data_IF_294954696633
#
_entry.id   IF_294954696633
#
_cell.length_a   1.000
_cell.length_b   1.000
_cell.length_c   1.000
_cell.angle_alpha   90.00
_cell.angle_beta   90.00
_cell.angle_gamma   90.00
#
_symmetry.space_group_name_H-M   'P 1'
#
loop_
_entity.id
_entity.type
_entity.pdbx_description
1 polymer ?
#
# COMPACT_ATOMS: atom_id res chain seq x y z
N UNK A 1 3.98 17.16 1.53
CA UNK A 1 3.71 16.13 1.86
C UNK A 1 2.90 15.39 1.03
N UNK A 2 3.65 13.98 0.50
CA UNK A 2 2.82 13.10 -0.37
C UNK A 2 2.15 12.06 1.04
N UNK A 3 0.62 12.79 0.49
CA UNK A 3 -0.19 11.91 1.99
C UNK A 3 -0.97 10.71 1.08
N UNK A 4 -0.68 10.08 0.02
CA UNK A 4 -1.41 9.47 -0.49
C UNK A 4 -1.83 8.03 -0.33
N UNK A 5 -0.55 7.36 0.56
CA UNK A 5 -0.69 6.31 1.41
C UNK A 5 -1.03 6.31 2.33
N UNK A 6 -1.48 7.50 2.98
CA UNK A 6 -1.53 7.77 4.55
C UNK A 6 -2.69 7.89 4.68
N UNK A 7 -3.58 8.46 3.86
CA UNK A 7 -4.98 9.41 4.17
C UNK A 7 -5.74 8.05 4.14
N UNK A 8 -6.84 7.68 4.93
CA UNK A 8 -7.65 6.91 4.97
C UNK A 8 -7.33 5.38 5.70
N UNK A 9 -6.07 5.52 5.99
CA UNK A 9 -5.26 4.33 6.59
C UNK A 9 -4.50 4.48 8.06
N UNK A 10 -4.46 5.77 7.74
CA UNK A 10 -4.02 6.63 9.23
C UNK A 10 -4.69 8.10 9.36
N UNK A 11 -4.61 8.73 11.22
CA UNK A 11 -4.80 9.84 11.25
C UNK A 11 -3.87 10.64 10.65
N UNK A 12 -4.23 11.97 9.65
CA UNK A 12 -3.77 12.68 9.07
C UNK A 12 -3.97 14.06 9.13
N UNK A 13 -3.04 14.88 9.57
CA UNK A 13 -3.12 16.25 9.80
C UNK A 13 -2.56 17.42 8.73
N UNK A 14 -2.82 18.53 8.42
CA UNK A 14 -2.23 19.31 7.93
C UNK A 14 -1.43 20.29 8.35
N UNK A 15 -1.25 20.23 9.89
CA UNK A 15 -0.44 20.83 11.08
C UNK A 15 0.93 20.86 10.39
N UNK A 16 1.53 22.03 10.32
CA UNK A 16 2.93 22.30 10.30
C UNK A 16 3.40 21.78 8.81
N UNK A 17 2.53 21.99 8.17
CA UNK A 17 2.74 20.97 6.35
C UNK A 17 2.38 22.01 5.58
N UNK A 18 3.39 22.91 4.19
CA UNK A 18 2.85 24.10 3.51
C UNK A 18 2.49 23.12 2.34
N UNK A 19 2.33 22.00 1.50
CA UNK A 19 1.86 21.36 0.74
C UNK A 19 1.43 20.17 1.19
N UNK A 20 0.43 19.28 0.71
CA UNK A 20 0.03 18.04 0.73
C UNK A 20 -0.91 17.50 -0.38
N UNK A 21 -0.71 16.46 -0.82
CA UNK A 21 -0.67 15.37 -2.19
C UNK A 21 -1.58 14.62 -1.61
N UNK A 22 -2.63 13.78 -2.12
CA UNK A 22 -3.39 12.96 -2.42
C UNK A 22 -3.75 12.55 -3.59
N UNK A 23 -4.67 11.57 -3.89
CA UNK A 23 -5.70 10.77 -5.00
C UNK A 23 -5.97 9.81 -4.51
N UNK A 24 -7.62 9.87 -5.04
CA UNK A 24 -8.86 9.33 -4.82
C UNK A 24 -8.80 7.34 -4.89
N UNK A 25 -8.22 7.45 -5.42
CA UNK A 25 -8.04 5.64 -5.88
C UNK A 25 -7.15 5.10 -5.08
N UNK A 26 -6.60 5.63 -4.10
CA UNK A 26 -6.07 5.11 -3.22
C UNK A 26 -6.77 5.21 -1.35
N UNK A 27 -8.26 5.68 -1.35
CA UNK A 27 -9.24 5.41 -0.50
C UNK A 27 -9.96 5.36 -0.83
N UNK A 28 -10.42 4.27 -2.04
CA UNK A 28 -11.82 3.79 -2.30
C UNK A 28 -12.56 4.89 -3.32
N UNK A 29 -12.47 6.17 -3.54
CA UNK A 29 -12.37 7.15 -4.93
C UNK A 29 -11.94 6.41 -5.73
N UNK A 30 -13.15 7.25 -7.28
CA UNK A 30 -12.56 7.52 -8.35
C UNK A 30 -10.75 7.55 -9.14
N UNK A 31 -10.18 6.78 -9.77
CA UNK A 31 -9.76 7.13 -10.53
C UNK A 31 -9.38 7.88 -11.44
N UNK A 32 -8.31 9.24 -11.78
CA UNK A 32 -8.14 10.10 -12.94
C UNK A 32 -8.43 11.50 -12.06
N UNK A 33 -8.17 11.73 -10.38
CA UNK A 33 -7.93 13.11 -10.11
C UNK A 33 -7.40 12.43 -8.53
N UNK A 34 -6.91 13.75 -8.74
CA UNK A 34 -6.02 14.20 -6.98
C UNK A 34 -6.08 15.66 -6.79
N UNK A 35 -5.85 15.46 -5.34
CA UNK A 35 -5.56 16.89 -4.66
C UNK A 35 -4.67 17.13 -3.89
N UNK A 36 -4.39 18.63 -4.25
CA UNK A 36 -3.01 19.49 -3.57
C UNK A 36 -3.64 20.56 -2.78
N UNK A 37 -3.66 19.86 -1.72
CA UNK A 37 -3.58 21.15 -0.20
C UNK A 37 -2.46 22.36 -0.43
N UNK A 38 -2.73 22.96 -0.08
CA UNK A 38 -1.61 24.33 0.23
C UNK A 38 -1.74 25.38 1.19
N UNK A 39 -0.95 26.00 2.05
CA UNK A 39 -1.30 26.78 2.89
C UNK A 39 -1.32 28.10 1.78
N UNK A 40 -2.53 29.29 2.55
CA UNK A 40 -3.06 29.98 1.45
C UNK A 40 -1.82 31.45 1.06
N UNK A 41 -0.96 31.66 1.88
CA UNK A 41 0.11 32.57 1.75
C UNK A 41 1.59 31.88 0.51
N UNK A 42 1.55 30.65 0.71
CA UNK A 42 2.16 29.60 -0.19
C UNK A 42 2.35 30.37 -2.01
N UNK A 43 2.99 30.67 -2.52
CA UNK A 43 2.73 30.88 -3.95
C UNK A 43 3.23 29.80 -4.72
N UNK A 44 2.29 29.34 -5.84
CA UNK A 44 2.81 28.66 -6.60
C UNK A 44 2.78 28.80 -8.23
N UNK A 45 3.38 28.51 -8.53
CA UNK A 45 3.64 28.52 -10.37
C UNK A 45 2.92 27.19 -11.23
N UNK A 46 1.83 27.98 -11.73
CA UNK A 46 1.32 26.82 -12.48
C UNK A 46 1.97 26.22 -13.61
N UNK A 47 2.02 25.06 -13.56
CA UNK A 47 3.17 24.08 -14.70
C UNK A 47 1.82 24.18 -16.09
N UNK A 48 0.73 24.32 -16.12
CA UNK A 48 -0.34 24.45 -17.50
C UNK A 48 -0.55 25.68 -17.15
N UNK A 49 -0.72 26.46 -18.28
CA UNK A 49 -1.13 27.77 -18.98
C UNK A 49 -2.29 27.91 -19.86
N UNK A 50 -3.12 28.94 -19.89
CA UNK A 50 -4.23 29.00 -20.46
C UNK A 50 -5.00 30.34 -20.01
N UNK A 51 -6.45 29.82 -20.09
CA UNK A 51 -7.45 30.81 -19.37
C UNK A 51 -7.56 31.04 -18.27
N UNK A 52 -7.48 31.77 -17.75
CA UNK A 52 -7.93 32.00 -16.07
C UNK A 52 -9.10 31.93 -14.98
N UNK A 53 -10.34 30.99 -15.87
CA UNK A 53 -11.75 31.29 -15.87
C UNK A 53 -12.36 30.45 -14.52
N UNK A 54 -11.37 29.35 -14.28
CA UNK A 54 -11.42 29.10 -12.92
C UNK A 54 -10.33 28.87 -11.89
N UNK A 55 -9.07 29.05 -11.85
CA UNK A 55 -8.28 29.07 -11.18
C UNK A 55 -6.93 29.31 -11.74
N UNK A 56 -6.13 30.14 -10.60
CA UNK A 56 -4.68 30.93 -11.41
C UNK A 56 -3.71 29.55 -11.32
N UNK A 57 -4.40 28.43 -10.92
CA UNK A 57 -3.26 27.18 -10.62
C UNK A 57 -3.34 26.46 -11.68
N UNK A 58 -3.88 25.87 -12.43
CA UNK A 58 -3.97 25.86 -13.58
C UNK A 58 -5.23 26.14 -14.75
N UNK A 59 -4.95 26.04 -16.57
CA UNK A 59 -5.61 26.05 -17.06
C UNK A 59 -7.08 24.89 -17.32
N UNK A 60 -8.10 25.06 -18.19
CA UNK A 60 -9.09 24.13 -18.54
C UNK A 60 -10.20 23.83 -17.32
N UNK A 61 -11.19 23.41 -17.93
CA UNK A 61 -12.54 23.06 -16.98
C UNK A 61 -12.32 21.83 -15.72
N UNK A 62 -12.64 22.27 -15.20
CA UNK A 62 -12.36 21.13 -13.71
C UNK A 62 -13.40 19.95 -14.12
N UNK A 63 -13.01 19.13 -14.03
CA UNK A 63 -14.04 17.62 -13.85
C UNK A 63 -14.67 17.71 -12.55
N UNK A 64 -16.09 18.33 -12.39
CA UNK A 64 -16.72 18.82 -11.26
C UNK A 64 -17.20 17.15 -10.62
N UNK A 65 -17.20 16.05 -11.29
CA UNK A 65 -18.25 14.93 -11.35
C UNK A 65 -17.13 14.08 -10.84
N UNK A 66 -15.35 14.13 -10.60
CA UNK A 66 -14.50 13.34 -10.17
C UNK A 66 -14.05 14.02 -8.76
N UNK A 67 -14.03 15.53 -8.84
CA UNK A 67 -14.10 16.26 -7.91
C UNK A 67 -15.31 15.91 -6.76
N UNK A 68 -16.23 15.57 -6.72
CA UNK A 68 -17.26 15.12 -6.04
C UNK A 68 -17.32 14.18 -5.69
N UNK A 69 -16.72 13.19 -6.46
CA UNK A 69 -16.17 11.72 -5.88
C UNK A 69 -14.95 11.22 -5.07
N UNK A 70 -14.33 12.73 -5.54
CA UNK A 70 -13.03 12.62 -4.76
C UNK A 70 -13.49 13.25 -2.97
N UNK A 71 -14.31 13.90 -3.21
CA UNK A 71 -14.86 14.71 -1.70
C UNK A 71 -15.68 13.73 -1.02
N UNK A 72 -16.62 12.86 -1.22
CA UNK A 72 -16.97 11.98 -0.52
C UNK A 72 -16.16 10.55 -0.65
N UNK A 73 -15.13 10.34 -1.46
CA UNK A 73 -14.39 9.58 -1.01
C UNK A 73 -13.70 9.11 0.65
N UNK A 74 -13.10 10.84 0.38
CA UNK A 74 -12.11 11.49 1.69
C UNK A 74 -13.06 11.58 2.90
N UNK A 75 -14.05 12.24 2.73
CA UNK A 75 -15.45 12.35 3.88
C UNK A 75 -15.48 10.76 4.55
N UNK A 76 -15.94 9.82 3.68
CA UNK A 76 -16.07 8.25 4.20
C UNK A 76 -14.67 7.54 5.05
N UNK A 77 -13.26 8.33 4.29
CA UNK A 77 -12.54 7.63 4.40
C UNK A 77 -11.46 8.11 5.86
N UNK A 78 -11.88 9.36 6.41
CA UNK A 78 -12.03 9.77 7.56
C UNK A 78 -13.13 9.79 8.87
N UNK A 79 -14.23 9.74 8.35
CA UNK A 79 -15.16 8.99 9.02
C UNK A 79 -14.96 7.85 9.62
N UNK A 80 -15.06 6.85 8.59
CA UNK A 80 -14.93 5.47 8.99
C UNK A 80 -13.46 4.73 9.36
N UNK A 81 -12.15 5.60 9.40
CA UNK A 81 -10.89 5.34 10.03
C UNK A 81 -10.62 4.26 11.22
N UNK A 82 -11.51 4.90 12.26
CA UNK A 82 -11.12 4.24 13.19
C UNK A 82 -11.71 2.49 13.46
N UNK A 83 -12.68 2.23 12.60
CA UNK A 83 -13.27 1.11 12.22
C UNK A 83 -12.32 -0.21 11.42
N UNK A 84 -12.44 0.71 10.45
CA UNK A 84 -11.12 0.62 9.21
C UNK A 84 -9.86 -0.25 9.37
N UNK A 85 -9.12 0.82 10.39
CA UNK A 85 -7.94 0.38 10.71
C UNK A 85 -7.81 -0.62 12.37
N UNK A 86 -8.90 -0.55 12.80
CA UNK A 86 -8.99 -1.30 13.62
C UNK A 86 -9.37 -3.36 12.66
N UNK A 87 -9.91 -3.10 12.28
CA UNK A 87 -10.07 -4.17 11.17
C UNK A 87 -9.34 -5.22 10.50
N UNK A 88 -8.15 -3.76 9.65
CA UNK A 88 -7.05 -4.53 9.16
C UNK A 88 -5.71 -4.50 10.49
N UNK A 89 -6.06 -4.31 11.77
CA UNK A 89 -5.11 -4.34 12.86
C UNK A 89 -5.29 -6.15 13.29
N UNK A 90 -6.66 -6.50 13.22
CA UNK A 90 -6.65 -7.74 13.13
C UNK A 90 -6.41 -8.55 12.70
N UNK A 91 -6.74 -8.55 11.14
CA UNK A 91 -5.98 -9.06 10.71
C UNK A 91 -4.71 -9.28 10.22
N UNK A 92 -3.87 -8.17 10.21
CA UNK A 92 -2.47 -7.93 10.26
C UNK A 92 -1.93 -8.99 11.74
N UNK A 93 -2.64 -9.00 12.86
CA UNK A 93 -1.80 -9.44 14.06
C UNK A 93 -2.40 -11.18 13.74
N UNK A 94 -3.06 -11.47 13.28
CA UNK A 94 -3.41 -12.72 12.79
C UNK A 94 -2.69 -13.15 11.80
N UNK A 95 -2.48 -12.80 10.54
CA UNK A 95 -0.81 -13.25 9.82
C UNK A 95 -0.32 -12.95 10.25
N UNK A 96 0.46 -12.46 11.37
CA UNK A 96 1.81 -12.36 11.90
C UNK A 96 2.14 -13.60 12.49
N UNK A 97 0.68 -14.21 13.43
CA UNK A 97 1.04 -15.52 14.25
C UNK A 97 0.83 -16.43 13.25
N UNK A 98 0.14 -16.59 12.45
CA UNK A 98 0.29 -17.27 11.63
C UNK A 98 1.52 -18.16 10.75
N UNK A 99 1.86 -16.85 10.84
CA UNK A 99 3.11 -17.10 9.49
C UNK A 99 4.63 -16.81 10.16
N UNK A 100 4.50 -16.68 11.66
CA UNK A 100 5.75 -17.10 12.64
C UNK A 100 6.02 -18.50 13.10
N UNK A 101 4.60 -19.24 12.43
CA UNK A 101 5.00 -20.73 12.62
C UNK A 101 6.03 -21.04 11.64
N UNK A 102 6.27 -20.57 10.58
CA UNK A 102 7.06 -21.44 9.92
C UNK A 102 8.67 -20.97 10.07
N UNK A 103 9.53 -21.51 9.93
CA UNK A 103 10.92 -21.18 10.18
C UNK A 103 11.75 -20.64 9.00
N UNK A 104 11.41 -20.94 8.22
CA UNK A 104 12.21 -19.90 7.47
C UNK A 104 11.46 -18.50 6.83
N UNK A 105 10.33 -18.06 7.50
CA UNK A 105 9.72 -17.41 6.84
C UNK A 105 10.30 -15.99 8.38
N UNK A 106 10.64 -14.74 7.50
CA UNK A 106 10.91 -13.35 8.19
C UNK A 106 10.03 -12.36 8.05
N UNK A 107 9.76 -11.77 8.72
CA UNK A 107 8.63 -10.86 8.75
C UNK A 107 9.42 -9.51 8.67
N UNK A 108 9.44 -9.39 8.06
CA UNK A 108 10.28 -7.62 7.43
C UNK A 108 9.30 -6.05 8.00
N UNK A 109 7.91 -6.36 8.04
CA UNK A 109 7.43 -5.12 8.45
C UNK A 109 7.84 -5.01 10.17
N UNK A 110 8.12 -3.92 10.78
CA UNK A 110 8.21 -4.22 12.16
C UNK A 110 6.39 -3.43 12.83
N UNK A 111 6.97 -4.21 14.11
CA UNK A 111 5.09 -4.11 14.89
C UNK A 111 4.76 -2.60 14.61
N UNK A 112 5.36 -1.26 14.77
CA UNK A 112 4.53 -0.23 14.67
C UNK A 112 4.46 0.23 13.67
N UNK A 113 4.51 -0.44 12.00
CA UNK A 113 3.88 -0.25 10.73
C UNK A 113 3.06 0.27 10.57
N UNK A 114 2.45 0.64 9.69
CA UNK A 114 0.70 0.77 9.41
C UNK A 114 1.01 -0.69 8.83
N UNK A 115 -0.64 -1.12 9.38
CA UNK A 115 -0.89 -3.19 9.17
C UNK A 115 -1.42 -2.92 7.77
N UNK A 116 -1.64 -2.14 7.06
CA UNK A 116 -2.20 -2.29 5.49
C UNK A 116 -1.04 -3.30 4.73
N UNK A 117 0.48 -3.21 5.43
CA UNK A 117 1.15 -3.49 4.58
C UNK A 117 1.94 -4.94 5.50
N UNK A 118 2.24 -5.36 4.61
CA UNK A 118 3.14 -6.81 6.26
C UNK A 118 4.11 -7.56 4.66
N UNK A 119 5.69 -6.97 4.68
CA UNK A 119 6.44 -7.20 3.80
C UNK A 119 7.39 -8.51 4.37
N UNK A 120 7.22 -9.91 4.10
CA UNK A 120 7.97 -10.65 4.75
C UNK A 120 8.90 -11.55 3.31
N UNK A 121 9.87 -11.95 4.38
CA UNK A 121 10.61 -12.82 3.24
C UNK A 121 10.67 -14.17 3.34
N UNK A 122 10.71 -15.81 2.56
CA UNK A 122 11.29 -16.90 2.60
C UNK A 122 12.27 -17.30 2.22
N UNK A 123 13.07 -17.31 3.07
CA UNK A 123 14.50 -17.88 2.84
C UNK A 123 14.54 -18.93 1.68
N UNK A 124 15.90 -18.29 1.15
CA UNK A 124 16.39 -18.86 0.25
C UNK A 124 15.47 -18.94 -1.11
N UNK A 125 14.05 -18.70 -1.25
CA UNK A 125 13.78 -18.35 -2.23
C UNK A 125 13.17 -16.78 -2.87
N UNK A 126 13.48 -17.19 -3.95
CA UNK A 126 13.53 -15.18 -4.70
C UNK A 126 11.78 -14.91 -4.41
N UNK A 127 11.60 -13.65 -4.49
CA UNK A 127 10.09 -13.31 -3.49
C UNK A 127 9.28 -13.44 -4.94
N UNK A 128 10.07 -13.42 -6.39
CA UNK A 128 8.93 -13.41 -7.64
C UNK A 128 9.03 -14.94 -7.77
N UNK A 129 9.58 -15.82 -7.32
CA UNK A 129 9.22 -17.04 -7.16
C UNK A 129 8.27 -17.75 -6.58
N UNK A 130 8.14 -16.79 -5.47
CA UNK A 130 7.14 -17.29 -4.65
C UNK A 130 5.92 -16.34 -4.61
N UNK A 131 5.96 -15.20 -5.59
CA UNK A 131 4.69 -14.93 -6.16
C UNK A 131 4.27 -15.60 -7.37
N UNK A 132 4.87 -15.97 -8.21
CA UNK A 132 4.42 -16.72 -9.20
C UNK A 132 3.55 -18.22 -8.74
N UNK A 133 4.30 -18.93 -7.47
CA UNK A 133 2.81 -19.71 -7.74
C UNK A 133 1.93 -19.70 -6.85
N UNK A 134 2.64 -18.55 -5.85
CA UNK A 134 0.88 -17.72 -4.87
C UNK A 134 -0.21 -17.50 -6.38
N UNK A 135 0.22 -16.42 -7.40
CA UNK A 135 -0.92 -16.54 -8.39
C UNK A 135 -1.22 -17.61 -9.09
N UNK A 136 -0.39 -19.07 -8.90
CA UNK A 136 -1.13 -19.73 -9.63
C UNK A 136 -2.35 -20.51 -8.97
N UNK A 137 -1.97 -20.32 -7.57
CA UNK A 137 -3.10 -20.73 -6.42
C UNK A 137 -3.82 -19.80 -6.55
N UNK A 138 -4.19 -18.93 -7.20
CA UNK A 138 -5.29 -17.55 -7.15
C UNK A 138 -5.23 -16.40 -6.11
N UNK A 139 -3.73 -16.50 -5.76
CA UNK A 139 -3.60 -15.37 -4.46
C UNK A 139 -2.76 -13.83 -4.86
N UNK A 140 -2.83 -13.11 -5.52
CA UNK A 140 -2.13 -12.18 -5.87
C UNK A 140 -1.39 -11.55 -4.78
N UNK A 141 0.00 -11.05 -4.80
CA UNK A 141 0.98 -10.48 -3.81
C UNK A 141 1.46 -9.56 -4.68
N UNK A 142 2.76 -8.78 -4.35
CA UNK A 142 3.56 -7.66 -5.08
C UNK A 142 4.87 -7.59 -4.11
N UNK A 143 5.43 -8.32 -4.72
CA UNK A 143 7.38 -8.02 -5.10
C UNK A 143 8.15 -6.96 -4.58
N UNK A 144 7.22 -5.81 -5.21
CA UNK A 144 7.41 -4.50 -5.35
C UNK A 144 6.66 -3.22 -5.52
N UNK A 145 6.73 -2.15 -5.12
CA UNK A 145 6.12 -0.65 -6.12
C UNK A 145 5.51 -1.29 -7.53
N UNK A 146 4.77 -1.13 -8.12
CA UNK A 146 4.53 -0.93 -9.73
C UNK A 146 5.37 0.15 -10.30
N UNK A 147 6.19 0.92 -9.90
CA UNK A 147 7.22 1.83 -10.63
C UNK A 147 8.90 1.22 -10.69
N UNK A 148 8.68 -0.21 -9.71
CA UNK A 148 10.13 -0.45 -9.95
C UNK A 148 9.85 -2.37 -10.23
N UNK A 149 10.02 -2.92 -11.41
CA UNK A 149 10.41 -3.92 -12.15
C UNK A 149 11.38 -4.50 -12.25
N UNK A 150 12.18 -3.68 -12.15
CA UNK A 150 13.57 -4.30 -12.79
C UNK A 150 14.26 -5.43 -11.92
N UNK A 151 13.86 -6.51 -11.28
CA UNK A 151 14.26 -7.62 -11.02
C UNK A 151 15.39 -7.61 -10.31
N UNK A 152 15.69 -6.08 -9.59
CA UNK A 152 17.01 -5.98 -8.37
C UNK A 152 15.96 -5.93 -6.77
N UNK A 153 16.85 -6.50 -5.84
CA UNK A 153 16.73 -6.22 -4.51
C UNK A 153 15.61 -4.99 -4.06
N UNK A 154 14.36 -5.63 -3.04
CA UNK A 154 13.79 -4.55 -2.47
C UNK A 154 14.74 -3.28 -1.78
N UNK A 155 15.07 -1.87 -2.40
CA UNK A 155 15.91 -1.13 -1.94
C UNK A 155 15.07 -0.83 -0.14
N UNK A 156 14.12 -0.86 -0.58
CA UNK A 156 13.34 -0.58 1.36
C UNK A 156 13.74 -1.52 2.29
N UNK A 157 13.87 -2.79 1.82
CA UNK A 157 13.82 -4.03 2.44
C UNK A 157 15.48 -3.86 2.87
N UNK A 158 16.36 -3.40 2.22
CA UNK A 158 17.88 -3.22 2.28
C UNK A 158 18.27 -2.38 2.64
N UNK A 159 17.59 -1.10 2.48
CA UNK A 159 17.87 -0.18 3.87
C UNK A 159 17.96 -0.43 5.37
N UNK A 160 16.70 -1.18 5.51
CA UNK A 160 16.39 -1.40 6.72
C UNK A 160 16.92 -2.79 6.80
N UNK A 161 17.51 -3.46 6.21
CA UNK A 161 17.95 -5.31 6.52
C UNK A 161 19.42 -5.15 6.87
N UNK A 162 20.09 -4.36 5.55
CA UNK A 162 21.29 -4.25 4.87
C UNK A 162 21.82 -6.02 4.74
N UNK A 163 20.56 -6.72 4.29
CA UNK A 163 20.99 -8.04 4.15
C UNK A 163 20.10 -7.93 2.60
N UNK A 164 20.99 -8.35 1.29
CA UNK A 164 20.65 -7.87 0.03
C UNK A 164 19.89 -9.93 -0.06
N UNK A 165 20.25 -10.67 0.39
CA UNK A 165 19.57 -11.74 0.09
C UNK A 165 17.83 -11.82 0.60
N UNK A 166 17.90 -11.33 1.70
CA UNK A 166 16.82 -10.91 2.61
C UNK A 166 15.48 -10.43 1.26
N UNK A 167 16.07 -9.12 1.21
CA UNK A 167 15.48 -8.21 0.10
C UNK A 167 15.17 -8.36 -1.12
N UNK A 168 15.83 -9.91 -1.60
CA UNK A 168 16.12 -10.33 -3.03
C UNK A 168 14.50 -11.42 -2.90
N UNK A 169 14.37 -11.89 -1.62
CA UNK A 169 13.44 -12.65 -1.49
C UNK A 169 12.45 -12.34 -1.06
N UNK A 170 12.35 -10.98 -0.52
CA UNK A 170 11.31 -9.73 0.17
C UNK A 170 9.99 -9.62 -0.74
N UNK A 171 8.80 -9.84 -0.48
CA UNK A 171 7.15 -9.60 -1.23
C UNK A 171 6.17 -9.22 -0.03
N UNK A 172 5.27 -8.45 -0.70
CA UNK A 172 4.06 -7.92 -0.09
C UNK A 172 3.00 -8.39 0.42
N UNK A 173 2.06 -8.74 1.10
CA UNK A 173 1.03 -8.99 1.65
C UNK A 173 0.25 -7.06 1.64
N UNK A 174 -0.92 -7.01 0.83
CA UNK A 174 -1.94 -5.69 1.04
C UNK A 174 -3.53 -6.16 1.97
N UNK A 175 -3.29 -5.68 2.82
CA UNK A 175 -4.72 -5.55 3.72
C UNK A 175 -5.63 -4.54 3.56
N UNK A 176 -6.33 -4.58 3.47
CA UNK A 176 -8.02 -3.90 3.69
C UNK A 176 -9.16 -4.17 4.73
N UNK A 177 -9.63 -2.94 4.86
CA UNK A 177 -11.04 -3.43 5.66
C UNK A 177 -12.45 -4.58 5.32
N UNK A 178 -12.05 -4.48 3.31
CA UNK A 178 -12.67 -5.42 2.98
C UNK A 178 -12.03 -7.04 2.90
N UNK A 179 -11.04 -6.73 3.91
CA UNK A 179 -10.07 -8.67 3.45
C UNK A 179 -11.12 -9.05 4.90
N UNK A 180 -11.35 -10.20 4.26
CA UNK A 180 -12.21 -11.04 5.24
C UNK A 180 -11.54 -12.39 5.69
N UNK A 181 -12.19 -13.31 6.80
CA UNK A 181 -11.22 -14.19 7.39
C UNK A 181 -11.03 -15.48 6.68
N UNK A 182 -11.84 -15.58 5.33
CA UNK A 182 -12.08 -16.23 4.47
C UNK A 182 -10.70 -16.01 3.35
N UNK A 183 -10.58 -14.63 3.30
CA UNK A 183 -9.63 -14.71 2.36
C UNK A 183 -8.06 -14.73 2.80
N UNK A 184 -8.22 -14.64 4.45
CA UNK A 184 -6.89 -14.99 5.22
C UNK A 184 -6.70 -16.17 5.25
N UNK A 185 -7.43 -16.96 5.34
CA UNK A 185 -7.68 -18.41 5.33
C UNK A 185 -7.23 -19.25 4.09
N UNK A 186 -7.62 -18.86 3.02
CA UNK A 186 -7.61 -19.39 1.66
C UNK A 186 -6.01 -18.36 1.36
N UNK A 187 -5.81 -17.45 2.30
CA UNK A 187 -4.28 -17.08 1.37
C UNK A 187 -3.26 -18.11 2.48
N UNK A 188 -3.42 -18.24 3.54
CA UNK A 188 -2.76 -19.13 4.75
C UNK A 188 -2.44 -20.81 3.48
N UNK A 189 -3.70 -21.27 3.02
CA UNK A 189 -3.28 -22.83 2.83
C UNK A 189 -2.78 -22.14 1.74
N UNK A 190 -3.08 -21.48 0.72
CA UNK A 190 -2.37 -21.16 -0.64
C UNK A 190 -0.72 -21.12 -0.23
N UNK A 191 -0.09 -20.22 1.13
CA UNK A 191 1.02 -20.18 1.44
C UNK A 191 1.85 -21.46 2.27
N UNK A 192 0.89 -22.25 2.52
CA UNK A 192 1.76 -23.17 2.95
C UNK A 192 1.79 -24.36 2.11
N UNK A 193 0.96 -24.67 0.78
CA UNK A 193 1.38 -25.49 -0.20
C UNK A 193 2.82 -24.78 -0.94
N UNK A 194 2.60 -23.58 -1.02
CA UNK A 194 3.83 -22.65 -2.29
C UNK A 194 4.95 -23.27 -1.29
N UNK A 195 5.56 -22.78 0.36
CA UNK A 195 6.29 -22.92 1.29
C UNK A 195 6.66 -24.12 0.92
N UNK A 196 6.00 -25.75 1.40
CA UNK A 196 6.06 -26.83 1.49
C UNK A 196 6.79 -26.85 0.13
N UNK A 197 6.48 -26.70 -1.09
CA UNK A 197 6.95 -27.18 -2.32
C UNK A 197 7.88 -26.41 -2.54
N UNK A 198 8.12 -25.23 -2.32
CA UNK A 198 9.45 -24.51 -2.60
C UNK A 198 10.57 -24.63 -1.54
N UNK A 199 10.36 -25.63 -0.35
CA UNK A 199 11.47 -25.11 0.56
C UNK A 199 11.65 -26.75 1.16
N UNK A 200 11.13 -27.76 1.13
CA UNK A 200 11.27 -29.14 1.88
C UNK A 200 11.66 -30.13 0.40
N UNK A 201 11.07 -29.53 -1.07
CA UNK A 201 11.72 -30.59 -2.22
C UNK A 201 13.04 -30.25 -2.52
N UNK A 202 14.40 -29.79 -1.50
CA UNK A 202 15.45 -30.30 -1.95
C UNK A 202 16.00 -31.38 -0.85
#
# INVERSE_FOLDING_TARGET
>A
VNATQAVGKIPVSFEGVDTMSLTAHKFYGLNGIGLLLKRRNLALEPLIHGGESTTIYRSGTPTVALASSLALALELAVEQLPEHAEAVQKANAFLRTELAKYPKVRINSPENAIPHILNLSVQDVKGTVFQRELNEEGVCVSVKSACSSDGLPSRAVFAVSRDRRNALSSWRVSLSHQTTEEDLRGFLAAFDRCYRGLTETK
#
